data_IF_380062552249
#
_entry.id   IF_380062552249
#
_cell.length_a   1.000
_cell.length_b   1.000
_cell.length_c   1.000
_cell.angle_alpha   90.00
_cell.angle_beta   90.00
_cell.angle_gamma   90.00
#
_symmetry.space_group_name_H-M   'P 1'
#
loop_
_entity.id
_entity.type
_entity.pdbx_description
1 polymer ?
2 non-polymer ?
3 water ?
#
# COMPACT_ATOMS: atom_id res chain seq x y z
N UNK A 1 23.22 4.75 -2.42
CA UNK A 1 22.67 3.59 -1.63
C UNK A 1 21.13 3.62 -1.47
N UNK A 2 20.51 2.50 -1.03
CA UNK A 2 19.04 2.49 -0.78
C UNK A 2 18.68 3.37 0.43
N UNK A 3 17.49 4.00 0.41
CA UNK A 3 17.09 4.91 1.48
C UNK A 3 16.45 4.17 2.65
N UNK A 4 17.28 3.41 3.37
CA UNK A 4 16.89 2.70 4.59
C UNK A 4 16.39 3.58 5.71
N UNK A 5 17.03 4.72 5.93
CA UNK A 5 16.60 5.60 7.02
C UNK A 5 15.20 6.13 6.75
N UNK A 6 14.96 6.56 5.50
CA UNK A 6 13.66 7.03 5.11
C UNK A 6 12.61 5.93 5.27
N UNK A 7 12.91 4.75 4.75
CA UNK A 7 12.01 3.62 4.89
C UNK A 7 11.67 3.32 6.34
N UNK A 8 12.68 3.42 7.21
CA UNK A 8 12.49 3.13 8.61
C UNK A 8 11.62 4.19 9.30
N UNK A 9 11.83 5.47 8.99
CA UNK A 9 10.99 6.54 9.50
C UNK A 9 9.52 6.36 9.08
N UNK A 10 9.28 5.91 7.85
CA UNK A 10 7.90 5.62 7.43
C UNK A 10 7.34 4.43 8.20
N UNK A 11 8.15 3.40 8.40
CA UNK A 11 7.63 2.20 9.06
C UNK A 11 7.29 2.48 10.51
N UNK A 12 8.13 3.29 11.14
CA UNK A 12 8.03 3.57 12.55
C UNK A 12 6.80 4.42 12.86
N UNK A 13 6.55 5.47 12.07
CA UNK A 13 5.43 6.36 12.34
C UNK A 13 4.12 6.06 11.57
N UNK A 14 4.19 5.26 10.49
CA UNK A 14 3.05 5.18 9.56
C UNK A 14 2.61 3.79 9.13
N UNK A 15 3.04 2.75 9.84
CA UNK A 15 2.49 1.44 9.57
C UNK A 15 1.88 0.79 10.78
N UNK A 16 0.90 -0.08 10.50
CA UNK A 16 0.27 -0.85 11.50
C UNK A 16 0.12 -2.23 10.86
N UNK A 17 -0.12 -3.26 11.70
CA UNK A 17 -0.42 -4.59 11.21
C UNK A 17 -1.94 -4.67 11.07
N UNK A 18 -2.43 -5.07 9.91
CA UNK A 18 -3.87 -5.12 9.71
C UNK A 18 -4.21 -6.54 9.43
N UNK A 19 -5.34 -7.02 9.94
CA UNK A 19 -5.74 -8.40 9.72
C UNK A 19 -7.21 -8.49 9.30
N UNK A 20 -7.47 -9.14 8.17
CA UNK A 20 -8.82 -9.29 7.65
C UNK A 20 -9.04 -10.80 7.64
N UNK A 21 -10.20 -11.23 7.14
CA UNK A 21 -10.45 -12.65 6.87
C UNK A 21 -9.38 -13.31 5.97
N UNK A 22 -8.61 -12.52 5.21
CA UNK A 22 -7.64 -13.09 4.27
C UNK A 22 -6.26 -13.24 4.90
N UNK A 23 -6.08 -12.68 6.08
CA UNK A 23 -4.81 -12.81 6.79
C UNK A 23 -4.22 -11.45 7.11
N UNK A 24 -2.92 -11.43 7.41
CA UNK A 24 -2.27 -10.20 7.85
C UNK A 24 -1.62 -9.47 6.68
N UNK A 25 -1.63 -8.14 6.76
CA UNK A 25 -1.09 -7.26 5.74
C UNK A 25 -0.43 -6.14 6.48
N UNK A 26 0.70 -5.70 5.94
CA UNK A 26 1.29 -4.45 6.32
C UNK A 26 0.31 -3.32 5.90
N UNK A 27 0.13 -2.31 6.74
CA UNK A 27 -0.85 -1.28 6.41
C UNK A 27 -0.23 0.07 6.57
N UNK A 28 -0.20 0.81 5.46
CA UNK A 28 0.36 2.14 5.45
C UNK A 28 -0.71 3.16 5.83
N UNK A 29 -0.47 3.96 6.88
CA UNK A 29 -1.35 5.06 7.26
C UNK A 29 -0.87 6.33 6.57
N UNK A 30 -1.80 7.08 5.97
CA UNK A 30 -1.43 8.16 5.06
C UNK A 30 -1.64 9.57 5.66
N UNK A 31 -2.79 9.77 6.30
CA UNK A 31 -3.07 11.00 7.01
C UNK A 31 -4.31 10.78 7.89
N UNK A 32 -4.46 11.55 8.98
CA UNK A 32 -5.67 11.46 9.81
C UNK A 32 -5.93 10.01 10.21
N UNK A 33 -7.06 9.44 9.81
CA UNK A 33 -7.35 8.03 10.09
C UNK A 33 -7.58 7.25 8.82
N UNK A 34 -6.87 7.69 7.79
CA UNK A 34 -6.96 7.12 6.46
C UNK A 34 -5.72 6.30 6.17
N UNK A 35 -5.93 5.10 5.66
CA UNK A 35 -4.84 4.16 5.43
C UNK A 35 -5.17 3.43 4.15
N UNK A 36 -4.24 2.59 3.70
CA UNK A 36 -4.43 1.76 2.53
C UNK A 36 -4.11 0.28 2.78
N UNK A 37 -4.66 -0.56 1.92
CA UNK A 37 -4.49 -1.99 2.01
C UNK A 37 -4.81 -2.56 0.62
N UNK A 38 -4.13 -3.65 0.23
CA UNK A 38 -4.49 -4.19 -1.08
C UNK A 38 -5.96 -4.58 -1.10
N UNK A 39 -6.62 -4.32 -2.23
CA UNK A 39 -8.02 -4.70 -2.41
C UNK A 39 -8.32 -6.17 -2.18
N UNK A 40 -7.37 -7.04 -2.53
CA UNK A 40 -7.60 -8.45 -2.35
C UNK A 40 -7.52 -8.93 -0.90
N UNK A 41 -7.22 -8.01 0.02
CA UNK A 41 -7.40 -8.28 1.44
C UNK A 41 -8.88 -8.41 1.86
N UNK A 42 -9.84 -8.00 1.00
CA UNK A 42 -11.29 -8.08 1.32
C UNK A 42 -11.69 -7.46 2.66
N UNK A 43 -11.46 -6.17 2.81
CA UNK A 43 -11.87 -5.46 4.03
C UNK A 43 -13.39 -5.47 4.16
N UNK A 44 -13.90 -5.78 5.36
CA UNK A 44 -15.34 -5.71 5.60
C UNK A 44 -15.65 -4.48 6.41
N UNK A 45 -16.52 -4.62 7.39
CA UNK A 45 -16.90 -3.46 8.16
C UNK A 45 -16.14 -3.33 9.48
N UNK A 46 -15.40 -4.37 9.82
CA UNK A 46 -14.43 -4.28 10.92
C UNK A 46 -13.09 -4.91 10.46
N UNK A 47 -12.00 -4.47 11.09
CA UNK A 47 -10.67 -4.99 10.76
C UNK A 47 -9.84 -5.01 12.05
N UNK A 48 -8.87 -5.92 12.19
CA UNK A 48 -7.90 -5.80 13.32
C UNK A 48 -6.75 -4.95 12.94
N UNK A 49 -6.44 -4.01 13.82
CA UNK A 49 -5.32 -3.14 13.67
C UNK A 49 -4.46 -3.38 14.92
N UNK A 50 -3.22 -3.85 14.71
CA UNK A 50 -2.36 -4.26 15.84
C UNK A 50 -3.13 -5.10 16.86
N UNK A 51 -3.87 -6.06 16.32
CA UNK A 51 -4.75 -6.96 17.09
C UNK A 51 -5.94 -6.34 17.86
N UNK A 52 -6.25 -5.07 17.62
CA UNK A 52 -7.43 -4.45 18.19
C UNK A 52 -8.50 -4.33 17.08
N UNK A 53 -9.63 -4.99 17.30
CA UNK A 53 -10.77 -4.90 16.39
C UNK A 53 -11.26 -3.45 16.26
N UNK A 54 -11.51 -3.04 15.03
CA UNK A 54 -11.61 -1.64 14.68
C UNK A 54 -12.67 -1.51 13.59
N UNK A 55 -13.59 -0.56 13.78
CA UNK A 55 -14.58 -0.23 12.77
C UNK A 55 -13.93 0.36 11.53
N UNK A 56 -14.34 -0.14 10.37
CA UNK A 56 -13.96 0.46 9.13
C UNK A 56 -15.12 1.38 8.73
N UNK A 57 -14.95 2.68 8.93
CA UNK A 57 -15.95 3.71 8.65
C UNK A 57 -16.15 3.89 7.16
N UNK A 58 -15.08 3.76 6.39
CA UNK A 58 -15.20 3.79 4.93
C UNK A 58 -14.17 2.89 4.29
N UNK A 59 -14.52 2.30 3.15
CA UNK A 59 -13.55 1.55 2.34
C UNK A 59 -13.79 1.84 0.84
N UNK A 60 -12.80 2.43 0.14
CA UNK A 60 -12.94 2.67 -1.30
C UNK A 60 -11.93 1.85 -2.09
N UNK A 61 -12.45 0.88 -2.84
CA UNK A 61 -11.68 0.04 -3.74
C UNK A 61 -11.40 0.79 -5.08
N UNK A 62 -10.18 1.28 -5.26
CA UNK A 62 -9.88 2.15 -6.40
C UNK A 62 -9.88 1.41 -7.73
N UNK A 63 -10.48 2.06 -8.72
CA UNK A 63 -10.55 1.54 -10.05
C UNK A 63 -10.29 2.71 -11.01
N UNK A 64 -9.69 2.46 -12.18
CA UNK A 64 -9.46 3.59 -13.09
C UNK A 64 -10.68 3.78 -14.03
N UNK A 65 -10.59 4.78 -14.93
CA UNK A 65 -11.73 5.09 -15.81
C UNK A 65 -12.11 3.99 -16.82
N UNK A 66 -11.25 2.96 -16.98
CA UNK A 66 -11.57 1.79 -17.83
C UNK A 66 -12.28 0.73 -16.99
N UNK A 67 -12.65 1.13 -15.78
CA UNK A 67 -13.28 0.25 -14.80
C UNK A 67 -12.42 -0.97 -14.46
N UNK A 68 -11.12 -0.74 -14.31
CA UNK A 68 -10.20 -1.79 -13.98
C UNK A 68 -9.62 -1.57 -12.61
N UNK A 69 -9.53 -2.66 -11.87
CA UNK A 69 -8.82 -2.76 -10.60
C UNK A 69 -7.48 -2.06 -10.59
N UNK A 70 -7.27 -1.17 -9.61
CA UNK A 70 -5.95 -0.59 -9.26
C UNK A 70 -5.32 -1.28 -8.04
N UNK A 71 -6.11 -2.13 -7.36
CA UNK A 71 -5.63 -2.98 -6.24
C UNK A 71 -5.33 -2.22 -4.94
N UNK A 72 -5.63 -0.93 -4.92
CA UNK A 72 -5.57 -0.13 -3.72
C UNK A 72 -7.00 0.04 -3.14
N UNK A 73 -7.16 -0.22 -1.84
CA UNK A 73 -8.37 0.17 -1.10
C UNK A 73 -7.98 1.17 -0.03
N UNK A 74 -8.69 2.27 -0.01
CA UNK A 74 -8.46 3.30 0.95
C UNK A 74 -9.51 3.09 2.04
N UNK A 75 -9.07 3.07 3.29
CA UNK A 75 -9.94 2.85 4.40
C UNK A 75 -9.85 4.02 5.35
N UNK A 76 -10.99 4.30 5.98
CA UNK A 76 -11.04 5.23 7.04
C UNK A 76 -11.37 4.45 8.30
N UNK A 77 -10.68 4.74 9.40
CA UNK A 77 -10.72 3.85 10.57
C UNK A 77 -11.23 4.57 11.79
N UNK A 78 -12.00 3.89 12.62
CA UNK A 78 -12.43 4.48 13.89
C UNK A 78 -11.32 4.17 14.92
N UNK A 79 -10.35 5.06 15.04
CA UNK A 79 -9.38 4.95 16.11
C UNK A 79 -8.99 6.30 16.58
N UNK A 80 -8.34 6.33 17.73
CA UNK A 80 -8.02 7.57 18.40
C UNK A 80 -6.82 8.29 17.81
N UNK A 81 -5.72 7.58 17.60
CA UNK A 81 -4.50 8.20 17.02
C UNK A 81 -4.70 8.63 15.55
N UNK A 82 -4.21 9.82 15.21
CA UNK A 82 -4.08 10.26 13.83
C UNK A 82 -2.71 9.80 13.30
N UNK A 83 -2.66 9.44 12.03
CA UNK A 83 -1.39 9.20 11.36
C UNK A 83 -0.71 10.51 11.04
N UNK A 84 0.60 10.58 11.26
CA UNK A 84 1.41 11.62 10.65
C UNK A 84 1.04 11.75 9.15
N UNK A 85 0.88 12.98 8.68
CA UNK A 85 0.47 13.23 7.29
C UNK A 85 1.68 13.04 6.38
N UNK A 86 1.66 12.03 5.52
CA UNK A 86 2.78 11.74 4.63
C UNK A 86 2.42 11.97 3.16
N UNK A 87 1.28 12.62 2.94
CA UNK A 87 0.85 12.92 1.56
C UNK A 87 1.91 13.70 0.78
N UNK A 88 2.68 14.56 1.42
CA UNK A 88 3.72 15.28 0.66
C UNK A 88 4.88 14.37 0.17
N UNK A 89 4.96 13.12 0.67
CA UNK A 89 5.94 12.15 0.17
C UNK A 89 5.39 11.28 -0.95
N UNK A 90 4.13 11.51 -1.34
CA UNK A 90 3.56 10.73 -2.44
C UNK A 90 3.87 11.37 -3.77
N UNK A 91 4.29 10.56 -4.77
CA UNK A 91 4.53 11.09 -6.09
C UNK A 91 3.28 11.65 -6.77
N UNK A 92 3.50 12.69 -7.56
CA UNK A 92 2.43 13.32 -8.28
C UNK A 92 2.02 12.49 -9.49
N UNK A 93 2.98 11.81 -10.12
CA UNK A 93 2.81 11.16 -11.41
C UNK A 93 3.37 9.76 -11.40
N UNK A 94 2.92 8.94 -12.35
CA UNK A 94 3.58 7.69 -12.69
C UNK A 94 5.07 7.89 -13.03
N UNK A 95 5.90 6.90 -12.68
CA UNK A 95 7.36 7.07 -12.86
C UNK A 95 8.09 5.75 -12.68
N UNK A 96 9.38 5.73 -13.04
CA UNK A 96 10.29 4.62 -12.79
C UNK A 96 11.16 5.13 -11.68
N UNK A 97 11.75 4.21 -10.91
CA UNK A 97 12.54 4.57 -9.72
C UNK A 97 13.78 3.69 -9.61
N UNK A 98 14.76 4.24 -8.90
CA UNK A 98 16.00 3.53 -8.64
C UNK A 98 16.10 3.09 -7.20
N UNK A 99 16.68 1.91 -7.03
CA UNK A 99 17.21 1.51 -5.73
C UNK A 99 16.13 1.61 -4.61
N UNK A 100 14.97 0.99 -4.85
CA UNK A 100 13.88 1.11 -3.90
C UNK A 100 14.03 0.09 -2.76
N UNK A 101 13.42 0.42 -1.62
CA UNK A 101 13.22 -0.47 -0.47
C UNK A 101 11.73 -0.88 -0.29
N UNK A 102 11.52 -2.17 -0.06
CA UNK A 102 10.26 -2.76 0.34
C UNK A 102 10.30 -3.10 1.84
N UNK A 103 9.40 -2.49 2.61
CA UNK A 103 9.37 -2.62 4.05
C UNK A 103 8.08 -3.30 4.55
N UNK A 104 8.24 -4.24 5.47
CA UNK A 104 7.15 -5.08 5.88
C UNK A 104 6.94 -4.92 7.38
N UNK A 105 5.67 -4.92 7.80
CA UNK A 105 5.34 -4.86 9.26
C UNK A 105 4.12 -5.76 9.57
N UNK A 106 4.40 -7.01 9.93
CA UNK A 106 3.39 -8.00 10.27
C UNK A 106 3.75 -8.64 11.62
N UNK A 107 2.95 -9.58 12.10
CA UNK A 107 3.27 -10.25 13.36
C UNK A 107 4.57 -11.08 13.18
N UNK A 108 4.66 -11.81 12.08
CA UNK A 108 5.84 -12.60 11.79
C UNK A 108 7.08 -11.77 11.55
N UNK A 109 6.89 -10.59 10.92
CA UNK A 109 8.00 -9.70 10.63
C UNK A 109 7.69 -8.27 11.06
N UNK A 110 7.91 -7.95 12.34
CA UNK A 110 7.56 -6.60 12.82
C UNK A 110 8.30 -5.40 12.18
N UNK A 111 9.54 -5.57 11.71
CA UNK A 111 10.19 -4.63 10.74
C UNK A 111 11.31 -5.29 9.96
N UNK A 112 11.13 -5.35 8.65
CA UNK A 112 12.06 -6.00 7.75
C UNK A 112 12.15 -5.12 6.52
N UNK A 113 13.36 -4.97 6.00
CA UNK A 113 13.69 -4.07 4.92
C UNK A 113 14.38 -4.90 3.85
N UNK A 114 13.88 -4.79 2.61
CA UNK A 114 14.36 -5.53 1.47
C UNK A 114 14.64 -4.56 0.30
N UNK A 115 15.93 -4.36 -0.04
CA UNK A 115 16.28 -3.57 -1.24
C UNK A 115 15.80 -4.35 -2.42
N UNK A 116 14.96 -3.75 -3.26
CA UNK A 116 14.45 -4.53 -4.39
C UNK A 116 15.08 -4.11 -5.71
N UNK A 117 15.92 -3.07 -5.68
CA UNK A 117 16.55 -2.56 -6.91
C UNK A 117 15.68 -1.54 -7.67
N UNK A 118 15.80 -1.59 -8.99
CA UNK A 118 15.10 -0.70 -9.89
C UNK A 118 13.65 -1.06 -9.92
N UNK A 119 12.82 -0.03 -10.01
CA UNK A 119 11.35 -0.20 -10.04
C UNK A 119 10.84 0.42 -11.35
N UNK A 120 10.13 -0.35 -12.14
CA UNK A 120 9.67 0.19 -13.40
C UNK A 120 8.15 0.28 -13.41
N UNK A 121 7.67 1.37 -13.98
CA UNK A 121 6.25 1.55 -14.30
C UNK A 121 5.90 0.46 -15.31
N UNK A 122 5.19 -0.56 -14.83
CA UNK A 122 4.92 -1.80 -15.57
C UNK A 122 3.58 -1.81 -16.36
N UNK A 123 2.56 -1.16 -15.79
CA UNK A 123 1.26 -1.04 -16.45
C UNK A 123 0.36 -2.19 -16.08
N UNK A 124 -0.05 -2.94 -17.10
CA UNK A 124 -1.02 -4.00 -16.97
C UNK A 124 -0.41 -5.24 -16.34
N UNK A 125 -1.14 -5.79 -15.38
CA UNK A 125 -0.81 -7.04 -14.76
C UNK A 125 -2.08 -7.86 -14.59
N UNK A 126 -2.00 -9.14 -14.90
CA UNK A 126 -3.05 -10.08 -14.61
C UNK A 126 -2.78 -10.64 -13.20
N UNK A 127 -3.50 -10.11 -12.22
CA UNK A 127 -3.17 -10.40 -10.84
C UNK A 127 -4.08 -11.47 -10.30
N UNK A 128 -3.55 -12.69 -10.27
CA UNK A 128 -4.32 -13.85 -9.79
C UNK A 128 -5.65 -13.93 -10.52
N UNK A 129 -5.62 -13.70 -11.84
CA UNK A 129 -6.85 -13.75 -12.64
C UNK A 129 -7.62 -12.44 -12.74
N UNK A 130 -7.18 -11.39 -12.02
CA UNK A 130 -7.83 -10.08 -12.09
C UNK A 130 -6.98 -9.08 -12.87
N UNK A 131 -7.46 -8.63 -14.05
CA UNK A 131 -6.77 -7.53 -14.75
C UNK A 131 -6.60 -6.36 -13.81
N UNK A 132 -5.42 -5.77 -13.82
CA UNK A 132 -5.05 -4.73 -12.88
C UNK A 132 -4.17 -3.75 -13.62
N UNK A 133 -4.31 -2.47 -13.29
CA UNK A 133 -3.58 -1.42 -13.97
C UNK A 133 -2.63 -0.68 -13.03
N UNK A 134 -1.71 0.06 -13.64
CA UNK A 134 -0.90 1.00 -12.91
C UNK A 134 0.06 0.27 -11.92
N UNK A 135 0.56 -0.88 -12.36
CA UNK A 135 1.49 -1.68 -11.57
C UNK A 135 2.96 -1.27 -11.72
N UNK A 136 3.70 -1.32 -10.60
CA UNK A 136 5.16 -1.20 -10.51
C UNK A 136 5.82 -2.57 -10.33
N UNK A 137 6.93 -2.80 -11.06
CA UNK A 137 7.59 -4.10 -11.06
C UNK A 137 9.04 -3.93 -10.60
N UNK A 138 9.49 -4.88 -9.79
CA UNK A 138 10.85 -4.94 -9.39
C UNK A 138 11.26 -6.40 -9.55
N UNK A 139 12.54 -6.60 -9.86
CA UNK A 139 13.05 -7.95 -10.00
C UNK A 139 13.57 -8.47 -8.70
N UNK A 140 12.65 -8.93 -7.87
CA UNK A 140 12.98 -9.53 -6.59
C UNK A 140 11.95 -10.60 -6.30
N UNK A 141 12.39 -11.79 -5.84
CA UNK A 141 11.48 -12.89 -5.52
C UNK A 141 10.66 -12.67 -4.23
N UNK A 142 9.70 -11.75 -4.30
CA UNK A 142 8.84 -11.43 -3.17
C UNK A 142 7.96 -12.60 -2.87
N UNK A 143 7.44 -12.62 -1.64
CA UNK A 143 6.75 -13.80 -1.12
C UNK A 143 5.42 -13.44 -0.47
N UNK A 144 4.59 -14.46 -0.23
CA UNK A 144 3.38 -14.32 0.58
C UNK A 144 3.79 -13.80 1.94
N UNK A 145 3.00 -12.90 2.51
CA UNK A 145 3.36 -12.37 3.81
C UNK A 145 3.90 -10.97 3.62
N UNK A 146 4.22 -10.61 2.39
CA UNK A 146 4.77 -9.27 2.10
C UNK A 146 3.76 -8.29 1.51
N UNK A 147 2.53 -8.75 1.26
CA UNK A 147 1.47 -7.86 0.76
C UNK A 147 1.17 -6.69 1.70
N UNK A 148 1.05 -5.51 1.09
CA UNK A 148 0.85 -4.27 1.83
C UNK A 148 2.19 -3.62 2.13
N UNK A 149 3.29 -4.35 1.92
CA UNK A 149 4.60 -3.77 2.28
C UNK A 149 4.80 -2.50 1.48
N UNK A 150 5.49 -1.54 2.09
CA UNK A 150 5.66 -0.18 1.59
C UNK A 150 6.91 -0.05 0.73
N UNK A 151 6.77 0.50 -0.48
CA UNK A 151 7.89 0.64 -1.38
C UNK A 151 8.24 2.11 -1.36
N UNK A 152 9.47 2.40 -0.95
CA UNK A 152 9.99 3.76 -0.91
C UNK A 152 11.31 3.89 -1.69
N UNK A 153 11.61 5.12 -2.09
CA UNK A 153 12.97 5.60 -2.34
C UNK A 153 13.12 6.74 -1.30
N UNK A 154 14.30 7.32 -1.14
CA UNK A 154 14.37 8.48 -0.25
C UNK A 154 13.42 9.59 -0.71
N UNK A 155 12.61 10.04 0.23
CA UNK A 155 11.75 11.18 0.01
C UNK A 155 10.45 10.82 -0.66
N UNK A 156 10.30 9.57 -1.12
CA UNK A 156 9.06 9.16 -1.79
C UNK A 156 8.43 7.82 -1.38
N UNK A 157 7.12 7.86 -1.13
CA UNK A 157 6.41 6.64 -0.88
C UNK A 157 5.62 6.33 -2.14
N UNK A 158 5.92 5.20 -2.76
CA UNK A 158 5.57 5.07 -4.17
C UNK A 158 4.57 4.01 -4.46
N UNK A 159 4.39 3.07 -3.53
CA UNK A 159 3.50 1.95 -3.77
C UNK A 159 3.40 1.05 -2.56
N UNK A 160 2.50 0.06 -2.66
CA UNK A 160 2.38 -1.01 -1.68
C UNK A 160 2.37 -2.29 -2.46
N UNK A 161 3.00 -3.31 -1.87
CA UNK A 161 3.21 -4.59 -2.53
C UNK A 161 1.94 -5.39 -2.66
N UNK A 162 1.71 -6.02 -3.82
CA UNK A 162 0.43 -6.70 -4.02
C UNK A 162 0.54 -8.05 -4.68
N UNK A 163 1.72 -8.36 -5.24
CA UNK A 163 1.87 -9.61 -6.01
C UNK A 163 3.30 -9.98 -6.42
N UNK A 164 3.45 -11.18 -6.94
CA UNK A 164 4.73 -11.61 -7.50
C UNK A 164 4.56 -12.96 -8.13
N UNK A 165 5.49 -13.32 -9.02
CA UNK A 165 5.38 -14.58 -9.77
C UNK A 165 6.55 -15.54 -9.45
N UNK A 166 7.23 -15.33 -8.32
CA UNK A 166 8.42 -16.14 -7.99
C UNK A 166 9.75 -15.46 -8.34
N UNK A 167 9.78 -14.63 -9.39
CA UNK A 167 10.98 -13.89 -9.77
C UNK A 167 10.82 -12.35 -9.60
N UNK A 168 9.66 -11.82 -10.00
CA UNK A 168 9.38 -10.39 -9.86
C UNK A 168 8.35 -10.11 -8.77
N UNK A 169 8.43 -8.91 -8.22
CA UNK A 169 7.41 -8.42 -7.32
C UNK A 169 6.64 -7.26 -7.96
N UNK A 170 5.41 -7.05 -7.53
CA UNK A 170 4.56 -6.03 -8.10
C UNK A 170 3.90 -5.20 -7.00
N UNK A 171 3.95 -3.89 -7.18
CA UNK A 171 3.33 -2.98 -6.24
C UNK A 171 2.26 -2.15 -6.94
N UNK A 172 1.17 -1.88 -6.25
CA UNK A 172 0.20 -0.93 -6.78
C UNK A 172 0.69 0.48 -6.51
N UNK A 173 0.56 1.39 -7.49
CA UNK A 173 1.04 2.75 -7.31
C UNK A 173 0.28 3.54 -6.26
N UNK A 174 0.97 4.42 -5.57
CA UNK A 174 0.31 5.47 -4.80
C UNK A 174 0.58 6.78 -5.48
N UNK A 175 -0.46 7.62 -5.60
CA UNK A 175 -0.33 8.91 -6.26
C UNK A 175 -0.94 9.93 -5.38
N UNK A 176 -0.35 11.12 -5.35
CA UNK A 176 -0.78 12.17 -4.46
C UNK A 176 -2.29 12.45 -4.58
N UNK A 177 -2.85 12.36 -5.78
CA UNK A 177 -4.23 12.83 -5.94
C UNK A 177 -5.23 11.80 -5.42
N UNK A 178 -4.77 10.60 -5.02
CA UNK A 178 -5.70 9.64 -4.39
C UNK A 178 -6.24 10.20 -3.06
N UNK A 179 -5.55 11.17 -2.47
CA UNK A 179 -5.82 11.57 -1.08
C UNK A 179 -6.07 13.03 -0.85
N UNK A 180 -6.32 13.79 -1.91
CA UNK A 180 -6.50 15.23 -1.75
C UNK A 180 -7.93 15.49 -1.24
N UNK A 181 -8.06 16.33 -0.20
CA UNK A 181 -9.38 16.80 0.34
C UNK A 181 -10.29 17.32 -0.81
N UNK A 182 -11.58 16.94 -0.81
CA UNK A 182 -12.40 17.05 -2.05
C UNK A 182 -13.92 17.43 -1.89
N UNK A 183 -14.77 17.01 -2.85
CA UNK A 183 -16.24 17.30 -2.89
C UNK A 183 -17.20 16.04 -2.76
N UNK A 184 -18.41 16.13 -3.34
CA UNK A 184 -19.57 15.27 -2.96
C UNK A 184 -20.20 14.29 -3.99
N UNK A 185 -19.78 13.03 -3.91
CA UNK A 185 -20.34 11.93 -4.72
C UNK A 185 -20.97 10.90 -3.79
N UNK A 186 -22.12 10.36 -4.17
CA UNK A 186 -22.59 9.09 -3.59
C UNK A 186 -21.74 7.93 -4.15
N UNK A 187 -20.96 7.27 -3.29
CA UNK A 187 -19.97 6.28 -3.76
C UNK A 187 -20.16 4.79 -3.41
N UNK A 188 -21.22 4.45 -2.67
CA UNK A 188 -21.52 3.04 -2.37
C UNK A 188 -22.88 2.58 -2.92
N UNK A 189 -23.74 3.40 -3.22
X LIG B 1 -0.59 -13.51 -10.44
X LIG B 1 0.53 -13.35 -9.98
X LIG B 1 1.53 -12.80 -10.89
X LIG B 1 1.25 -12.63 -12.29
X LIG B 1 1.44 -13.96 -13.00
X LIG B 1 2.57 -14.16 -13.80
X LIG B 1 2.78 -15.39 -14.46
X LIG B 1 1.83 -16.42 -14.32
X LIG B 1 0.71 -16.22 -13.51
X LIG B 1 0.52 -14.99 -12.86
X LIG B 1 0.81 -13.68 -8.73
X LIG B 1 -0.19 -14.17 -7.78
X LIG B 1 0.33 -15.46 -7.16
X LIG B 1 0.59 -16.50 -8.23
X LIG B 1 -0.25 -16.79 -9.06
X LIG B 1 1.92 -17.11 -8.25
X LIG B 1 2.33 -18.27 -8.99
X LIG B 1 1.36 -19.43 -8.72
X LIG B 1 3.72 -18.64 -8.47
X LIG B 1 2.40 -17.95 -10.48
X LIG B 1 -0.36 -13.13 -6.70
X LIG B 1 0.58 -12.39 -6.46
X LIG B 1 -1.52 -13.04 -6.04
X LIG B 1 -1.72 -12.06 -4.98
X LIG B 1 -3.22 -12.04 -4.67
X LIG B 1 -3.50 -11.17 -3.45
X LIG B 1 -4.21 -11.70 -2.35
X LIG B 1 -4.46 -10.89 -1.23
X LIG B 1 -3.98 -9.55 -1.20
X LIG B 1 -3.26 -9.00 -2.28
X LIG B 1 -3.04 -9.81 -3.40
X LIG B 1 -0.87 -12.47 -3.80
X LIG B 1 -0.92 -13.64 -3.41
X LIG B 1 -0.04 -11.56 -3.23
X LIG B 1 0.82 -11.92 -2.09
X LIG B 1 2.29 -11.69 -2.49
X LIG B 1 2.75 -12.49 -3.72
X LIG B 1 2.45 -14.01 -3.69
X LIG B 1 3.69 -14.74 -4.24
X LIG B 1 4.68 -13.65 -4.11
X LIG B 1 4.25 -12.48 -3.91
X LIG B 1 5.01 -11.39 -3.89
X LIG B 1 0.36 -11.09 -0.88
X LIG B 1 -1.00 -11.52 -0.33
X LIG B 1 -0.98 -12.96 0.18
X LIG B 1 0.03 -13.43 0.72
X LIG B 1 -2.17 -13.80 -0.01
X LIG B 1 -3.22 -13.90 0.98
X LIG B 1 -4.60 -14.18 0.35
#
# INVERSE_FOLDING_TARGET
>A
GPGFDFAQAIMKKNTVVARTEKGEFTMLGVHDRVAVIPTHASVGETIYINDVETKVLDACALRDLTDTNLEITIVKLDRNQKFRDIRHFLPRYEDDYNDAVLSVHTSKFPNMYIPVGQVTNYGFLNLGGTPTHRILMYNFPTRAGQCGGVVTTTGKVIGIHVGGNGAQGFAAMLLHSYFTDTQKHHHHHH
>B hetero
1 G83 O19 C17 O15 C13 C4 C6 C8 C10 C1 C2 N21 C23 C25 C14 O1 O2 C29 C12 C43 C45 C31 O35 N33 C37 C41 C51 C53 C7 C9 C11 C55 C39 O47 N49 C57 C59 C61 C73 C71 N69 C65 O66 C63 C82 C84 O88 O86 C3 C5
#
